data_IF_547683034390
#
_entry.id   IF_547683034390
#
_cell.length_a   1.000
_cell.length_b   1.000
_cell.length_c   1.000
_cell.angle_alpha   90.00
_cell.angle_beta   90.00
_cell.angle_gamma   90.00
#
_symmetry.space_group_name_H-M   'P 1'
#
loop_
_entity.id
_entity.type
_entity.pdbx_description
1 polymer ?
#
# COMPACT_ATOMS: atom_id res chain seq x y z
N UNK A 1 9.62 12.46 8.49
CA UNK A 1 9.82 11.11 7.56
C UNK A 1 8.34 11.25 6.14
N UNK A 2 9.45 10.43 5.42
CA UNK A 2 9.00 10.91 4.44
C UNK A 2 8.03 9.80 3.91
N UNK A 3 6.70 9.74 3.19
CA UNK A 3 5.26 9.15 3.34
C UNK A 3 5.27 8.52 1.83
N UNK A 4 4.73 7.21 1.90
CA UNK A 4 4.90 6.17 0.29
C UNK A 4 3.69 5.81 0.30
N UNK A 5 2.70 6.08 -0.74
CA UNK A 5 1.71 4.55 -0.94
C UNK A 5 1.68 3.75 -1.84
N UNK A 6 1.83 2.57 -1.44
CA UNK A 6 1.92 1.52 -2.62
C UNK A 6 0.44 0.89 -2.58
N UNK A 7 0.15 1.08 -3.80
CA UNK A 7 -1.23 0.40 -4.56
C UNK A 7 -1.00 -0.83 -5.18
N UNK A 8 -1.75 -1.83 -4.44
CA UNK A 8 -1.12 -3.20 -4.87
C UNK A 8 -0.09 -3.86 -3.77
N UNK A 9 -0.16 -3.86 -2.78
CA UNK A 9 0.79 -4.29 -1.71
C UNK A 9 0.65 -5.18 -1.53
N UNK A 10 -0.03 -6.56 -1.59
CA UNK A 10 -0.34 -7.82 -1.23
C UNK A 10 0.06 -8.92 -2.56
N UNK A 11 0.68 -8.21 -3.75
CA UNK A 11 2.03 -8.87 -4.59
C UNK A 11 3.08 -9.16 -3.90
N UNK A 12 3.69 -10.23 -4.77
CA UNK A 12 5.27 -10.05 -3.63
C UNK A 12 6.12 -9.04 -3.91
N UNK A 13 5.76 -8.28 -5.12
CA UNK A 13 6.74 -6.99 -5.31
C UNK A 13 6.26 -5.84 -4.57
N UNK A 14 5.17 -5.84 -4.20
CA UNK A 14 4.43 -4.56 -3.30
C UNK A 14 4.49 -5.03 -1.98
N UNK A 15 4.54 -6.24 -1.47
CA UNK A 15 4.75 -6.52 -0.05
C UNK A 15 6.18 -6.24 0.33
N UNK A 16 7.11 -6.42 -0.38
CA UNK A 16 8.57 -6.71 -0.15
C UNK A 16 8.79 -5.35 -0.44
N UNK A 17 8.58 -4.14 -1.26
CA UNK A 17 8.61 -2.38 -0.79
C UNK A 17 8.02 -2.11 0.53
N UNK A 18 7.13 -2.96 0.98
CA UNK A 18 6.30 -1.98 2.29
C UNK A 18 7.21 -2.88 3.18
N UNK A 19 7.73 -3.78 3.11
CA UNK A 19 8.56 -4.32 4.10
C UNK A 19 10.18 -3.51 3.99
N UNK A 20 10.26 -3.12 3.18
CA UNK A 20 11.64 -2.72 2.99
C UNK A 20 11.59 -0.65 3.37
N UNK A 21 10.79 -0.13 3.08
CA UNK A 21 10.48 0.94 3.13
C UNK A 21 10.10 1.09 5.26
N UNK A 22 9.40 0.24 5.51
CA UNK A 22 9.07 -0.06 6.88
C UNK A 22 10.50 0.00 7.69
N UNK A 23 11.36 -0.83 7.34
CA UNK A 23 12.41 -0.80 7.85
C UNK A 23 13.41 0.79 7.89
N UNK A 24 13.32 1.78 6.98
CA UNK A 24 14.12 2.68 6.62
C UNK A 24 13.13 3.87 6.65
N UNK A 25 12.31 3.84 7.44
CA UNK A 25 12.09 4.69 8.65
C UNK A 25 11.07 5.74 7.50
N UNK A 26 10.23 4.91 7.01
CA UNK A 26 8.98 5.86 6.19
C UNK A 26 7.61 5.54 6.94
N UNK A 27 6.78 6.45 6.38
CA UNK A 27 5.62 5.81 6.69
C UNK A 27 4.91 5.24 5.32
N UNK A 28 4.30 4.56 5.52
CA UNK A 28 4.07 3.68 4.47
C UNK A 28 2.52 3.17 4.37
N UNK A 29 1.50 3.88 3.81
CA UNK A 29 0.01 3.78 3.20
C UNK A 29 0.15 2.15 2.29
N UNK A 30 -1.27 1.28 2.28
CA UNK A 30 -0.57 0.28 1.74
C UNK A 30 -2.12 0.02 1.02
N UNK A 31 -2.34 -0.37 0.28
CA UNK A 31 -3.70 -0.37 -0.28
C UNK A 31 -3.59 -2.58 -1.24
N UNK A 32 -4.91 -3.08 -1.59
CA UNK A 32 -4.76 -4.41 -1.91
C UNK A 32 -6.18 -4.70 -1.36
N UNK A 33 -6.81 -6.15 -2.64
CA UNK A 33 -7.96 -6.53 -1.94
C UNK A 33 -8.01 -7.56 -1.14
N UNK A 34 -7.29 -8.19 -0.72
CA UNK A 34 -6.94 -8.74 0.81
C UNK A 34 -6.68 -8.19 2.03
N UNK A 35 -7.83 -7.98 2.59
CA UNK A 35 -7.74 -7.53 3.78
C UNK A 35 -6.89 -8.36 4.98
N UNK A 36 -6.82 -9.77 4.90
CA UNK A 36 -5.75 -10.32 6.01
C UNK A 36 -4.46 -10.23 5.71
N UNK A 37 -3.96 -10.01 4.30
CA UNK A 37 -2.66 -10.08 3.80
C UNK A 37 -2.48 -8.42 4.27
N UNK A 38 -3.56 -7.24 4.26
CA UNK A 38 -2.86 -6.23 4.58
C UNK A 38 -2.84 -6.20 6.53
N UNK A 39 -3.48 -6.50 6.71
CA UNK A 39 -3.34 -6.54 8.40
C UNK A 39 -1.63 -7.13 8.62
N UNK A 40 -1.94 -8.44 7.96
CA UNK A 40 -0.56 -9.00 8.06
C UNK A 40 0.55 -7.90 8.09
N UNK A 41 0.69 -7.95 7.21
CA UNK A 41 2.08 -6.84 6.88
C UNK A 41 1.72 -5.19 7.89
N UNK A 42 0.90 -4.77 8.27
CA UNK A 42 0.65 -4.05 8.99
C UNK A 42 1.50 -4.03 10.37
N UNK A 43 0.98 -5.35 10.89
CA UNK A 43 1.26 -5.94 11.94
C UNK A 43 2.99 -5.48 12.64
N UNK A 44 3.34 -5.81 11.65
CA UNK A 44 4.92 -5.57 11.61
C UNK A 44 5.43 -4.36 12.24
N UNK A 45 4.31 -2.83 12.52
CA UNK A 45 5.01 -1.94 12.60
C UNK A 45 3.64 -1.07 12.63
N UNK A 46 2.57 -1.18 13.05
CA UNK A 46 1.15 -0.56 13.28
C UNK A 46 1.77 0.98 13.62
N UNK A 47 2.76 1.67 13.70
CA UNK A 47 3.47 3.18 13.61
C UNK A 47 3.84 3.82 12.85
N UNK A 48 3.81 2.67 11.64
CA UNK A 48 4.57 3.21 10.42
C UNK A 48 3.36 2.46 9.40
N UNK A 49 2.73 1.63 9.52
CA UNK A 49 1.80 1.49 8.49
C UNK A 49 0.70 0.99 8.74
N UNK A 50 -0.20 1.66 7.74
CA UNK A 50 -1.96 2.21 7.70
C UNK A 50 -2.33 1.42 6.19
N UNK A 51 -3.23 1.07 6.07
CA UNK A 51 -3.56 0.19 4.78
C UNK A 51 -5.42 0.10 4.49
N UNK A 52 -5.47 0.45 3.50
CA UNK A 52 -7.16 0.55 2.60
C UNK A 52 -7.30 -0.75 1.94
N UNK A 53 -8.70 -1.29 1.81
CA UNK A 53 -8.80 -2.61 1.00
C UNK A 53 -9.24 -1.70 0.19
N UNK A 54 -8.60 -1.86 -1.35
CA UNK A 54 -9.29 -1.62 -2.60
C UNK A 54 -8.92 -2.78 -3.87
N UNK A 55 -10.19 -2.68 -5.02
CA UNK A 55 -9.97 -3.28 -5.69
C UNK A 55 -9.86 -1.94 -6.68
N UNK A 56 -8.38 -2.12 -7.24
CA UNK A 56 -7.77 -1.29 -8.61
C UNK A 56 -8.90 -1.01 -9.32
N UNK A 57 -9.44 -1.96 -9.78
CA UNK A 57 -10.46 -1.89 -10.77
C UNK A 57 -11.67 -1.20 -10.66
N UNK A 58 -11.53 -0.83 -9.43
CA UNK A 58 -12.98 0.48 -9.34
C UNK A 58 -12.36 1.60 -8.86
N UNK A 59 -12.42 2.52 -10.19
CA UNK A 59 -11.46 3.50 -10.06
C UNK A 59 -12.03 4.53 -8.88
N UNK A 60 -12.99 4.86 -8.50
CA UNK A 60 -13.91 5.55 -7.63
C UNK A 60 -13.42 5.63 -6.56
N UNK A 61 -13.36 3.68 -5.68
CA UNK A 61 -12.80 3.18 -4.86
C UNK A 61 -11.44 3.13 -4.44
N UNK A 62 -10.62 3.17 -5.51
CA UNK A 62 -9.29 3.58 -5.23
C UNK A 62 -8.99 4.78 -4.93
N UNK A 63 -9.45 5.97 -5.34
CA UNK A 63 -9.55 6.92 -4.64
C UNK A 63 -9.66 7.72 -3.73
N UNK A 64 -11.06 6.97 -3.08
CA UNK A 64 -11.13 7.45 -1.98
C UNK A 64 -10.37 6.71 -1.08
N UNK A 65 -9.91 5.59 -1.65
CA UNK A 65 -9.12 4.93 -0.46
C UNK A 65 -7.66 5.67 -0.48
N UNK A 66 -7.30 6.30 -1.33
CA UNK A 66 -5.97 6.81 -1.27
C UNK A 66 -6.35 8.13 -0.74
N UNK A 67 -7.24 8.81 -0.47
CA UNK A 67 -7.40 10.04 0.05
C UNK A 67 -7.62 9.91 1.50
N UNK A 68 -8.13 8.96 1.94
CA UNK A 68 -8.16 7.98 3.25
C UNK A 68 -6.70 8.00 3.92
N UNK A 69 -5.83 7.85 3.24
CA UNK A 69 -4.18 7.35 3.44
C UNK A 69 -3.54 8.18 3.81
N UNK A 70 -3.91 9.42 2.43
CA UNK A 70 -3.38 10.61 2.22
C UNK A 70 -3.83 11.59 3.80
N UNK A 71 -4.74 11.04 4.54
CA UNK A 71 -5.41 11.77 5.62
C UNK A 71 -4.87 11.30 6.71
N UNK A 72 -4.98 9.75 6.72
CA UNK A 72 -3.83 9.81 7.67
C UNK A 72 -3.37 9.01 8.14
N UNK A 73 -2.13 9.76 7.13
CA UNK A 73 -0.41 9.99 7.37
C UNK A 73 -0.35 11.09 7.46
N UNK A 74 -0.82 11.99 7.06
CA UNK A 74 -1.06 13.70 7.13
C UNK A 74 0.01 14.12 5.59
N UNK A 75 -0.02 13.53 4.65
CA UNK A 75 0.50 13.22 3.62
C UNK A 75 1.00 12.09 2.43
N UNK A 76 1.68 12.94 1.49
CA UNK A 76 2.01 11.66 0.72
C UNK A 76 3.27 12.44 -0.53
N UNK A 77 4.34 11.76 -0.68
CA UNK A 77 5.71 12.12 -1.42
C UNK A 77 5.57 11.35 -2.40
N UNK A 78 5.04 10.13 -1.91
CA UNK A 78 5.52 8.94 -3.54
C UNK A 78 4.44 8.25 -3.65
N UNK A 79 3.97 7.76 -4.72
CA UNK A 79 2.84 6.82 -5.07
C UNK A 79 3.51 5.84 -5.72
N UNK A 80 3.73 4.32 -5.51
CA UNK A 80 3.79 3.29 -6.52
C UNK A 80 2.97 2.07 -6.41
N UNK A 81 2.73 1.72 -8.04
CA UNK A 81 2.03 1.53 -8.43
C UNK A 81 2.09 0.00 -8.81
N UNK A 82 1.69 -1.46 -7.98
CA UNK A 82 2.12 -2.51 -8.28
C UNK A 82 1.31 -3.05 -8.73
N UNK A 83 0.39 -2.87 -8.64
CA UNK A 83 -1.14 -3.99 -9.51
C UNK A 83 -1.12 -4.26 -10.26
N UNK A 84 -1.15 -5.40 -10.92
CA UNK A 84 -1.33 -5.91 -12.31
C UNK A 84 -0.01 -6.06 -12.88
N UNK A 85 0.96 -5.71 -11.97
CA UNK A 85 2.49 -6.05 -12.86
C UNK A 85 2.73 -7.40 -12.78
N UNK A 86 2.80 -7.86 -11.57
CA UNK A 86 3.38 -9.37 -10.99
C UNK A 86 2.38 -10.34 -11.56
N UNK A 87 1.20 -10.03 -11.66
CA UNK A 87 0.15 -11.28 -12.36
C UNK A 87 0.25 -11.51 -13.77
N UNK A 88 0.70 -10.35 -14.60
CA UNK A 88 0.60 -10.33 -15.96
C UNK A 88 1.82 -11.04 -16.49
N UNK A 89 2.31 -10.62 -15.92
CA UNK A 89 3.21 -11.66 -16.65
C UNK A 89 3.38 -12.61 -16.22
N UNK A 90 2.92 -12.81 -15.88
CA UNK A 90 3.66 -14.28 -16.26
C UNK A 90 3.51 -14.69 -17.67
N UNK A 91 3.95 -13.26 -17.88
CA UNK A 91 3.51 -13.80 -19.10
C UNK A 91 4.42 -14.15 -19.14
#
# INVERSE_FOLDING_TARGET
MKKIIIVGATSGIGRGLAEQYAREDYLIGITGRRENLLKEICAQDKDKLFYQVCDITHTETTLLSLETLVQEMGGMDMLIICAGTGELNPQ
#
